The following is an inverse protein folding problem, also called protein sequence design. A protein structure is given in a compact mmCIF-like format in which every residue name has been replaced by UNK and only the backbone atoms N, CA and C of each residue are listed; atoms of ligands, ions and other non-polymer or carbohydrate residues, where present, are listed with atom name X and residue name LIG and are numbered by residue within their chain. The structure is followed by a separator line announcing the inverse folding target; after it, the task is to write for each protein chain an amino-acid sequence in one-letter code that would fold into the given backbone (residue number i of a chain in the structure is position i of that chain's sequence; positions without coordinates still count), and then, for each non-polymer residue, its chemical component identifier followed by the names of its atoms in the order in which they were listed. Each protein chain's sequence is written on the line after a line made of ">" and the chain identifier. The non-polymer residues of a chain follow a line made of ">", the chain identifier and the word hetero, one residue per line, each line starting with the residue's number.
data_IF_391324838064
#
_entry.id   IF_391324838064
#
_cell.length_a   1.000
_cell.length_b   1.000
_cell.length_c   1.000
_cell.angle_alpha   90.00
_cell.angle_beta   90.00
_cell.angle_gamma   90.00
#
_symmetry.space_group_name_H-M   'P 1'
#
loop_
_entity.id
_entity.type
_entity.pdbx_description
1 polymer ?
#
# COMPACT_ATOMS: atom_id res chain seq x y z
N UNK A 1 17.25 2.09 1.40
CA UNK A 1 16.75 2.52 0.57
C UNK A 1 15.35 1.30 0.25
N UNK A 2 14.60 2.07 0.78
CA UNK A 2 13.36 0.89 0.58
C UNK A 2 11.95 1.83 -0.09
N UNK A 3 11.65 2.21 -1.81
CA UNK A 3 10.76 2.75 -2.41
C UNK A 3 9.65 1.49 -2.55
N UNK A 4 8.78 1.86 -1.78
CA UNK A 4 7.51 0.89 -1.70
C UNK A 4 6.88 1.25 -3.07
N UNK A 5 7.60 -0.02 -4.10
CA UNK A 5 6.98 0.35 -5.46
C UNK A 5 5.59 0.05 -5.37
N UNK A 6 4.17 0.33 -5.88
CA UNK A 6 3.47 -0.26 -6.17
C UNK A 6 3.24 -0.69 -7.48
N UNK A 7 2.93 -1.90 -7.22
CA UNK A 7 3.35 -3.52 -7.90
C UNK A 7 3.36 -3.09 -9.56
N UNK A 8 2.05 -2.21 -10.31
CA UNK A 8 1.96 -2.25 -11.50
C UNK A 8 2.33 -0.39 -12.50
N UNK A 9 3.55 -0.02 -12.34
CA UNK A 9 3.96 1.16 -12.76
C UNK A 9 4.66 0.41 -13.70
N UNK A 10 4.86 0.65 -15.17
CA UNK A 10 6.15 0.26 -16.20
C UNK A 10 6.81 1.36 -16.22
N UNK A 11 7.63 1.97 -15.21
CA UNK A 11 8.01 3.24 -15.20
C UNK A 11 9.43 2.81 -15.13
N UNK A 12 10.02 1.40 -14.57
CA UNK A 12 11.43 1.02 -14.41
C UNK A 12 12.34 0.82 -15.73
N UNK A 13 11.64 0.96 -16.86
CA UNK A 13 12.30 0.69 -18.21
C UNK A 13 11.76 2.28 -18.75
N UNK A 14 11.60 3.62 -18.19
CA UNK A 14 11.07 4.82 -18.88
C UNK A 14 12.63 5.54 -19.24
N UNK A 15 13.26 4.99 -19.31
CA UNK A 15 14.87 5.57 -19.67
C UNK A 15 15.42 5.42 -20.93
N UNK A 16 14.18 4.88 -21.80
CA UNK A 16 14.43 5.23 -23.59
C UNK A 16 14.12 6.40 -23.99
N UNK A 17 13.20 7.33 -23.26
CA UNK A 17 12.70 8.55 -23.36
C UNK A 17 12.34 9.98 -22.82
N UNK A 18 13.78 10.13 -22.14
CA UNK A 18 13.57 11.48 -21.35
C UNK A 18 14.05 12.30 -21.85
N UNK A 19 13.44 13.13 -22.40
CA UNK A 19 13.54 14.21 -23.49
C UNK A 19 12.94 15.98 -22.41
N UNK A 20 14.14 16.82 -22.11
CA UNK A 20 14.31 17.98 -21.86
C UNK A 20 15.37 19.00 -21.94
N UNK A 21 15.17 19.92 -23.06
CA UNK A 21 16.54 20.50 -23.23
C UNK A 21 15.78 22.31 -22.52
N UNK A 22 16.21 22.93 -21.77
CA UNK A 22 16.69 24.32 -21.31
C UNK A 22 16.69 25.03 -22.83
N UNK A 23 17.45 24.64 -23.99
CA UNK A 23 17.17 25.61 -25.05
C UNK A 23 16.17 25.46 -26.03
N UNK A 24 15.63 26.57 -25.95
CA UNK A 24 14.51 26.95 -26.82
C UNK A 24 15.36 26.69 -28.39
N UNK A 25 14.34 25.70 -29.22
CA UNK A 25 14.23 25.07 -30.53
C UNK A 25 15.53 25.66 -31.29
N UNK A 26 16.45 25.81 -31.11
CA UNK A 26 17.71 25.98 -32.34
C UNK A 26 18.68 24.65 -31.99
N UNK A 27 19.07 24.03 -31.62
CA UNK A 27 19.51 22.61 -31.45
C UNK A 27 19.33 21.33 -31.98
N UNK A 28 20.74 20.74 -32.17
CA UNK A 28 20.16 18.86 -32.62
C UNK A 28 19.42 18.31 -31.46
N UNK A 29 18.76 17.58 -31.39
CA UNK A 29 17.68 16.96 -30.46
C UNK A 29 18.39 15.72 -30.38
N UNK A 30 19.94 15.57 -30.46
CA UNK A 30 20.66 14.47 -30.41
C UNK A 30 21.58 14.44 -29.41
N UNK A 31 22.74 13.37 -29.65
CA UNK A 31 23.37 13.38 -28.42
C UNK A 31 24.93 14.09 -28.77
N UNK A 32 24.80 15.00 -29.28
CA UNK A 32 25.29 16.34 -30.27
C UNK A 32 24.68 17.68 -29.20
N UNK A 33 23.82 17.73 -28.78
CA UNK A 33 23.19 18.69 -28.42
C UNK A 33 23.97 19.77 -27.35
N UNK A 34 24.24 20.98 -27.62
CA UNK A 34 24.65 21.87 -26.22
C UNK A 34 23.37 22.02 -25.32
N UNK A 35 23.90 22.44 -24.36
CA UNK A 35 22.96 23.35 -23.00
C UNK A 35 21.60 22.50 -23.02
N UNK A 36 21.72 21.02 -23.13
CA UNK A 36 20.92 19.95 -23.26
C UNK A 36 20.68 19.57 -21.43
N UNK A 37 19.85 19.61 -20.53
CA UNK A 37 20.19 18.85 -19.27
C UNK A 37 19.80 17.18 -19.57
N UNK A 38 18.90 16.89 -20.25
CA UNK A 38 18.75 15.38 -21.27
C UNK A 38 20.32 15.10 -21.58
N UNK A 39 21.09 15.49 -22.44
CA UNK A 39 22.29 15.31 -22.63
C UNK A 39 23.66 14.92 -21.78
N UNK A 40 23.05 16.57 -20.86
CA UNK A 40 24.34 16.10 -19.68
C UNK A 40 24.01 14.87 -18.85
N UNK A 41 22.84 14.54 -18.54
CA UNK A 41 22.61 13.38 -17.43
C UNK A 41 22.32 12.22 -18.14
N UNK A 42 22.21 12.15 -19.31
CA UNK A 42 22.93 11.04 -20.24
C UNK A 42 23.87 10.45 -20.26
N UNK A 43 24.59 11.50 -20.15
CA UNK A 43 26.08 11.13 -19.95
C UNK A 43 27.01 11.64 -21.32
N UNK A 44 26.73 12.64 -22.56
CA UNK A 44 27.06 12.33 -23.55
C UNK A 44 27.31 13.95 -23.69
N UNK A 45 27.40 14.92 -22.47
CA UNK A 45 27.91 16.43 -22.42
C UNK A 45 28.68 16.59 -21.01
N UNK A 46 29.08 17.72 -20.68
CA UNK A 46 29.90 17.63 -19.79
C UNK A 46 28.79 18.44 -18.87
N UNK A 47 29.00 18.31 -17.37
CA UNK A 47 28.38 18.42 -16.27
C UNK A 47 28.63 20.11 -15.82
N UNK A 48 29.66 20.36 -16.56
CA UNK A 48 30.79 21.53 -16.04
C UNK A 48 30.16 22.70 -16.93
N UNK A 49 30.26 22.36 -18.19
CA UNK A 49 30.19 23.39 -19.32
C UNK A 49 28.71 23.39 -20.41
N UNK A 50 28.02 21.76 -19.89
CA UNK A 50 26.73 22.16 -20.83
C UNK A 50 26.64 21.66 -22.11
N UNK A 51 28.51 21.46 -22.53
CA UNK A 51 28.73 21.40 -23.97
C UNK A 51 28.76 19.49 -24.38
N UNK A 52 28.28 19.27 -25.40
CA UNK A 52 28.47 18.02 -26.11
C UNK A 52 30.14 17.28 -25.87
N UNK A 53 30.54 16.37 -25.25
CA UNK A 53 31.77 15.81 -25.50
C UNK A 53 32.07 14.37 -25.93
N UNK A 54 31.94 14.52 -27.24
CA UNK A 54 32.47 13.34 -27.99
C UNK A 54 33.35 12.74 -27.38
N UNK A 55 33.30 11.03 -27.66
CA UNK A 55 34.56 10.08 -26.90
C UNK A 55 34.55 10.48 -25.42
N UNK A 56 33.60 10.94 -24.69
CA UNK A 56 33.62 11.09 -23.01
C UNK A 56 32.29 10.45 -23.00
N UNK A 57 32.54 9.38 -21.87
CA UNK A 57 30.96 9.18 -20.74
C UNK A 57 31.29 9.81 -19.18
N UNK A 58 30.20 10.37 -19.43
CA UNK A 58 30.08 10.76 -18.01
C UNK A 58 28.73 10.68 -17.62
N UNK A 59 28.03 11.03 -16.29
CA UNK A 59 27.21 11.09 -15.44
C UNK A 59 26.41 9.48 -15.58
N UNK A 60 25.29 9.16 -16.06
CA UNK A 60 25.03 7.68 -16.47
C UNK A 60 25.67 7.01 -17.02
N UNK A 61 26.32 7.81 -18.48
CA UNK A 61 27.10 6.84 -19.44
C UNK A 61 28.67 6.22 -18.48
N UNK A 62 28.88 7.24 -17.49
CA UNK A 62 30.38 6.82 -16.91
C UNK A 62 29.98 5.40 -16.03
N UNK A 63 28.59 5.35 -15.37
CA UNK A 63 28.80 4.18 -14.52
C UNK A 63 28.32 2.92 -15.48
N UNK A 64 27.69 3.01 -16.27
CA UNK A 64 27.58 2.37 -17.54
C UNK A 64 28.93 1.65 -17.93
N UNK A 65 29.64 2.30 -18.16
CA UNK A 65 31.03 1.87 -18.57
C UNK A 65 32.22 1.45 -16.91
N UNK A 66 31.89 2.27 -16.13
CA UNK A 66 32.84 1.71 -14.93
C UNK A 66 32.56 0.31 -14.22
N UNK A 67 31.22 -0.16 -14.32
CA UNK A 67 31.15 -1.23 -13.85
C UNK A 67 31.25 -2.44 -14.65
N UNK A 68 32.07 -2.17 -15.89
CA UNK A 68 33.05 -3.01 -16.79
C UNK A 68 32.22 -4.52 -17.03
N UNK A 69 31.32 -4.67 -17.44
CA UNK A 69 30.76 -5.86 -17.66
C UNK A 69 29.26 -5.85 -18.23
N UNK A 70 28.42 -6.79 -18.00
CA UNK A 70 26.80 -6.67 -18.49
C UNK A 70 26.37 -4.79 -18.31
N UNK A 71 26.50 -4.33 -17.45
CA UNK A 71 26.02 -2.90 -17.53
C UNK A 71 26.75 -1.98 -18.55
N UNK A 72 27.83 -2.40 -19.10
CA UNK A 72 28.69 -1.43 -19.96
C UNK A 72 27.69 -1.98 -21.71
N UNK A 73 27.28 -3.17 -21.52
CA UNK A 73 26.37 -3.38 -23.08
C UNK A 73 25.07 -2.89 -23.04
N UNK A 74 24.65 -2.12 -24.08
CA UNK A 74 23.62 -1.36 -23.85
C UNK A 74 22.28 -1.71 -24.23
N UNK A 75 22.39 -3.32 -24.95
CA UNK A 75 21.34 -4.71 -24.72
C UNK A 75 21.57 -5.42 -23.23
N UNK A 76 22.76 -5.15 -22.81
CA UNK A 76 22.79 -6.13 -21.81
C UNK A 76 22.55 -5.79 -20.15
N UNK A 77 23.03 -4.28 -20.31
CA UNK A 77 22.80 -4.05 -18.98
C UNK A 77 21.50 -4.09 -17.62
N UNK A 78 20.26 -4.45 -18.84
CA UNK A 78 19.17 -4.45 -18.26
C UNK A 78 19.41 -5.97 -17.11
N UNK A 79 20.07 -6.99 -17.76
CA UNK A 79 20.26 -8.25 -16.92
C UNK A 79 20.62 -7.64 -15.39
N UNK A 80 21.73 -6.68 -15.26
CA UNK A 80 22.05 -6.31 -13.97
C UNK A 80 21.60 -5.68 -12.94
N UNK A 81 21.27 -6.35 -11.83
CA UNK A 81 20.46 -5.59 -10.94
C UNK A 81 20.56 -4.25 -10.27
N UNK A 82 22.10 -4.13 -10.59
CA UNK A 82 22.48 -2.82 -10.31
C UNK A 82 21.83 -1.36 -11.77
N UNK A 83 21.09 -1.76 -12.59
CA UNK A 83 20.41 -1.55 -14.07
C UNK A 83 19.38 -0.02 -13.06
N UNK A 84 18.74 -1.21 -12.40
CA UNK A 84 17.44 -0.85 -11.71
C UNK A 84 17.96 0.28 -10.57
N UNK A 85 18.77 0.11 -9.70
CA UNK A 85 19.27 1.45 -8.96
C UNK A 85 20.10 2.49 -9.64
N UNK A 86 20.71 2.64 -10.50
CA UNK A 86 21.25 3.18 -10.92
C UNK A 86 20.31 4.44 -12.04
N UNK A 87 19.00 3.77 -12.93
CA UNK A 87 18.31 4.79 -13.47
C UNK A 87 17.36 5.23 -12.32
N UNK A 88 16.80 4.24 -11.13
CA UNK A 88 16.08 5.16 -9.98
C UNK A 88 17.04 6.53 -9.72
N UNK A 89 18.39 6.68 -9.77
CA UNK A 89 18.81 7.65 -9.10
C UNK A 89 19.53 8.80 -10.10
N UNK A 90 19.51 8.35 -11.71
CA UNK A 90 18.96 9.20 -12.46
C UNK A 90 17.97 9.71 -12.44
N UNK A 91 16.73 8.94 -12.55
CA UNK A 91 15.26 9.40 -12.69
C UNK A 91 15.19 10.82 -11.48
N UNK A 92 15.69 10.21 -10.82
CA UNK A 92 15.37 11.01 -9.23
C UNK A 92 16.09 12.28 -8.97
N UNK A 93 17.78 12.48 -10.36
CA UNK A 93 17.73 13.49 -10.70
C UNK A 93 17.10 14.34 -11.71
N UNK A 94 16.23 13.86 -12.38
CA UNK A 94 15.31 14.48 -13.11
C UNK A 94 14.68 14.69 -12.74
N UNK A 95 13.65 14.33 -11.63
CA UNK A 95 12.75 14.64 -11.04
C UNK A 95 13.09 16.19 -10.29
N UNK A 96 14.22 16.19 -9.78
CA UNK A 96 14.33 17.15 -9.18
C UNK A 96 14.64 18.27 -9.95
N UNK A 97 15.11 18.41 -11.09
CA UNK A 97 15.35 19.31 -11.82
C UNK A 97 13.72 19.65 -12.59
N UNK A 98 13.00 18.76 -12.91
CA UNK A 98 11.59 19.14 -13.01
C UNK A 98 11.12 20.23 -12.13
N UNK A 99 11.05 19.68 -10.48
CA UNK A 99 10.44 20.51 -9.82
C UNK A 99 11.08 21.76 -9.38
N UNK A 100 12.46 22.18 -9.49
CA UNK A 100 13.62 23.30 -9.59
C UNK A 100 13.31 24.28 -10.66
N UNK A 101 13.06 23.79 -11.83
CA UNK A 101 12.84 24.27 -13.41
C UNK A 101 11.42 24.52 -13.73
N UNK A 102 10.54 23.81 -13.47
CA UNK A 102 9.09 23.66 -13.96
C UNK A 102 9.04 23.99 -15.74
N UNK A 103 10.04 23.00 -16.37
CA UNK A 103 9.61 23.81 -17.82
C UNK A 103 8.29 23.33 -18.66
N UNK A 104 8.14 24.12 -19.13
CA UNK A 104 6.85 24.52 -19.99
C UNK A 104 6.91 22.98 -20.65
N UNK A 105 5.90 22.69 -21.09
CA UNK A 105 5.56 21.67 -21.62
C UNK A 105 5.91 21.00 -23.36
N UNK A 106 5.60 22.84 -23.56
CA UNK A 106 6.17 23.15 -25.23
C UNK A 106 7.77 22.47 -25.50
N UNK A 107 8.84 23.10 -23.95
CA UNK A 107 10.05 22.57 -24.46
C UNK A 107 10.23 20.60 -24.89
N UNK A 108 9.47 19.79 -24.75
CA UNK A 108 9.71 18.88 -24.85
C UNK A 108 9.82 18.48 -26.67
N UNK A 109 10.35 18.50 -27.67
CA UNK A 109 9.68 18.35 -28.82
C UNK A 109 8.91 17.41 -29.64
N UNK A 110 8.18 18.44 -30.23
CA UNK A 110 7.19 17.56 -31.21
C UNK A 110 7.77 17.32 -32.16
N UNK A 111 8.64 17.61 -32.75
CA UNK A 111 9.36 17.09 -33.94
C UNK A 111 9.95 17.53 -34.27
N UNK A 112 10.66 16.55 -35.00
CA UNK A 112 12.70 16.95 -35.45
C UNK A 112 14.02 16.13 -34.86
N UNK A 113 12.94 15.48 -33.33
CA UNK A 113 13.80 14.30 -32.79
C UNK A 113 13.87 13.56 -33.20
N UNK A 114 14.98 12.73 -33.40
CA UNK A 114 15.53 11.36 -33.79
C UNK A 114 14.10 10.42 -33.47
N UNK A 115 14.07 9.44 -34.68
CA UNK A 115 13.05 8.63 -34.54
C UNK A 115 12.53 7.90 -33.20
N UNK A 116 12.02 7.88 -32.66
CA UNK A 116 11.25 7.27 -31.59
C UNK A 116 10.71 8.00 -30.20
N UNK A 117 11.64 9.69 -30.58
CA UNK A 117 11.50 10.74 -29.37
C UNK A 117 10.86 11.79 -29.30
N UNK A 118 10.02 11.90 -30.58
CA UNK A 118 8.86 13.16 -30.69
C UNK A 118 7.94 12.92 -29.66
N UNK A 119 7.46 13.92 -29.14
CA UNK A 119 6.48 14.22 -28.14
C UNK A 119 5.24 13.40 -27.98
N UNK A 120 4.34 13.15 -29.23
CA UNK A 120 3.40 12.22 -29.64
C UNK A 120 4.08 11.01 -30.34
N UNK A 121 5.13 10.53 -29.95
CA UNK A 121 5.39 8.57 -30.26
C UNK A 121 5.67 8.14 -28.84
N UNK A 122 4.49 6.59 -29.32
CA UNK A 122 4.85 5.99 -28.52
C UNK A 122 6.19 5.31 -27.80
N UNK A 123 6.52 5.18 -26.66
CA UNK A 123 7.59 4.40 -26.50
C UNK A 123 7.62 2.91 -26.28
N UNK A 124 8.40 2.78 -27.02
CA UNK A 124 8.53 1.28 -27.22
C UNK A 124 9.61 0.06 -26.42
N UNK A 125 8.97 -0.71 -26.34
CA UNK A 125 7.97 -1.72 -26.89
C UNK A 125 6.64 -1.75 -25.91
N UNK A 126 6.50 -0.93 -25.34
CA UNK A 126 5.69 -0.83 -24.20
C UNK A 126 4.02 -0.93 -24.01
N UNK A 127 3.57 -1.69 -23.40
CA UNK A 127 2.32 -2.19 -24.23
C UNK A 127 1.51 -2.37 -22.60
N UNK A 128 0.23 -1.63 -21.86
CA UNK A 128 -0.63 -1.11 -23.38
C UNK A 128 0.30 0.99 -23.74
N UNK A 129 0.03 1.25 -24.92
CA UNK A 129 0.32 2.24 -25.52
C UNK A 129 0.63 3.66 -24.75
N UNK A 130 1.95 3.57 -24.29
CA UNK A 130 2.22 5.11 -23.86
C UNK A 130 2.90 6.23 -24.65
N UNK A 131 2.74 7.14 -24.42
CA UNK A 131 3.74 8.62 -25.00
C UNK A 131 4.44 8.96 -24.37
N UNK A 132 5.73 9.59 -24.87
CA UNK A 132 6.76 10.32 -24.94
C UNK A 132 6.40 11.77 -23.67
N UNK A 133 5.35 11.99 -24.47
CA UNK A 133 5.59 13.13 -23.77
C UNK A 133 4.31 13.14 -22.47
N UNK A 134 3.65 11.96 -22.00
CA UNK A 134 2.56 11.94 -21.11
C UNK A 134 3.64 11.65 -20.04
N UNK A 135 4.93 11.83 -19.99
CA UNK A 135 5.50 10.95 -18.90
C UNK A 135 6.82 12.39 -18.37
N UNK A 136 6.46 13.28 -19.10
CA UNK A 136 7.13 14.54 -18.99
C UNK A 136 6.16 15.29 -17.74
N UNK A 137 6.08 14.94 -16.80
CA UNK A 137 5.60 15.18 -15.34
C UNK A 137 6.57 14.82 -14.50
N UNK A 138 6.20 15.12 -13.01
CA UNK A 138 6.73 15.39 -11.87
C UNK A 138 6.40 13.41 -11.30
N UNK A 139 7.36 12.98 -10.86
CA UNK A 139 7.25 11.82 -10.02
C UNK A 139 5.43 11.82 -8.82
N UNK A 140 5.54 12.65 -8.03
CA UNK A 140 4.38 13.27 -7.51
C UNK A 140 3.42 12.83 -8.29
N UNK A 141 2.88 13.60 -9.35
CA UNK A 141 2.04 13.14 -10.31
C UNK A 141 2.10 11.24 -10.87
N UNK A 142 3.04 11.12 -10.85
CA UNK A 142 2.91 9.43 -11.05
C UNK A 142 2.36 8.41 -9.72
N UNK A 143 2.22 9.28 -8.59
CA UNK A 143 1.94 8.73 -7.42
C UNK A 143 3.02 8.15 -6.90
N UNK A 144 4.13 8.59 -6.89
CA UNK A 144 5.47 8.18 -5.93
C UNK A 144 6.22 8.92 -5.86
N UNK A 145 7.42 9.07 -5.10
CA UNK A 145 8.06 10.05 -4.42
C UNK A 145 9.54 9.97 -4.09
N UNK A 146 10.62 10.58 -4.40
CA UNK A 146 12.05 10.31 -3.59
C UNK A 146 11.93 10.29 -2.46
N UNK A 147 12.20 9.65 -1.57
CA UNK A 147 12.23 10.18 -0.25
C UNK A 147 13.29 11.01 0.10
N UNK A 148 14.27 11.17 -0.42
CA UNK A 148 14.92 12.51 -0.36
C UNK A 148 14.39 14.23 -0.89
N UNK A 149 13.56 13.81 -1.66
CA UNK A 149 13.07 15.45 -2.29
C UNK A 149 11.24 15.31 -1.67
N UNK A 150 11.12 14.50 -0.62
CA UNK A 150 9.89 15.12 0.59
C UNK A 150 10.21 16.43 0.82
N UNK A 151 8.76 17.03 1.03
CA UNK A 151 8.70 18.44 1.90
C UNK A 151 9.14 18.05 2.92
N UNK A 152 9.83 19.55 4.15
CA UNK A 152 9.56 18.58 5.71
C UNK A 152 8.58 18.63 5.98
N UNK A 153 7.60 18.70 6.01
CA UNK A 153 6.28 18.19 6.73
C UNK A 153 5.67 16.61 6.62
N UNK A 154 6.47 16.18 5.14
CA UNK A 154 6.28 15.01 4.77
C UNK A 154 7.02 13.73 5.35
N UNK A 155 8.27 14.84 5.07
CA UNK A 155 9.14 13.76 5.87
C UNK A 155 9.45 13.21 7.07
N UNK A 156 8.82 14.49 8.30
CA UNK A 156 8.65 14.51 9.54
C UNK A 156 7.30 12.91 9.81
N UNK A 157 6.21 13.23 8.86
CA UNK A 157 5.16 12.27 8.96
C UNK A 157 5.69 10.83 8.51
N UNK A 158 6.45 10.80 7.63
CA UNK A 158 7.28 9.31 6.70
C UNK A 158 8.41 8.24 7.75
N UNK A 159 9.29 9.27 8.33
CA UNK A 159 10.05 9.59 9.63
C UNK A 159 10.09 9.12 10.73
N UNK A 160 9.07 9.66 11.25
CA UNK A 160 8.87 9.97 12.49
C UNK A 160 7.12 9.25 12.72
N UNK A 161 6.33 10.01 12.31
CA UNK A 161 4.88 8.88 13.10
C UNK A 161 4.53 7.55 12.09
N UNK A 162 4.84 7.73 10.82
CA UNK A 162 4.87 6.12 10.29
C UNK A 162 4.79 4.93 10.72
N UNK A 163 6.09 4.81 11.48
CA UNK A 163 6.49 3.78 12.23
C UNK A 163 5.68 3.24 13.73
N UNK A 164 5.23 4.79 14.09
CA UNK A 164 4.21 4.51 15.51
C UNK A 164 3.20 4.13 15.32
N UNK A 165 2.66 4.57 13.74
CA UNK A 165 1.03 4.43 13.29
C UNK A 165 1.03 2.51 12.75
N UNK A 166 2.31 2.22 12.30
CA UNK A 166 2.21 0.81 12.03
C UNK A 166 2.44 0.02 13.48
N UNK A 167 3.05 0.20 14.10
CA UNK A 167 3.17 -0.69 15.45
C UNK A 167 1.92 -0.14 16.20
N UNK A 168 1.12 1.05 16.34
CA UNK A 168 -0.55 0.95 16.84
C UNK A 168 -1.33 0.06 15.88
N UNK A 169 -1.32 -0.01 14.34
CA UNK A 169 -2.07 -0.75 13.82
C UNK A 169 -1.99 -2.08 14.43
N UNK A 170 -0.93 -2.62 14.48
CA UNK A 170 -0.40 -3.86 14.40
C UNK A 170 -0.66 -4.46 15.91
N UNK A 171 -0.97 -3.46 17.05
CA UNK A 171 -0.91 -3.64 18.46
C UNK A 171 -2.67 -3.18 18.60
N UNK A 172 -3.10 -2.66 17.49
CA UNK A 172 -4.80 -2.63 17.73
C UNK A 172 -5.23 -3.70 17.19
N UNK A 173 -4.99 -4.66 16.75
CA UNK A 173 -5.54 -6.24 15.92
C UNK A 173 -5.41 -6.71 17.44
N UNK A 174 -4.50 -7.26 18.30
CA UNK A 174 -4.15 -7.76 19.57
C UNK A 174 -5.16 -7.80 20.49
N UNK A 175 -5.44 -6.41 20.57
CA UNK A 175 -6.08 -5.61 21.49
C UNK A 175 -7.76 -5.97 21.29
N UNK A 176 -8.17 -5.99 19.80
CA UNK A 176 -9.35 -5.96 19.58
C UNK A 176 -9.83 -7.60 20.00
N UNK A 177 -8.66 -8.47 19.57
CA UNK A 177 -9.12 -10.10 19.53
C UNK A 177 -8.71 -10.09 21.34
N UNK A 178 -7.97 -9.33 22.32
CA UNK A 178 -8.05 -9.92 23.71
C UNK A 178 -9.56 -9.52 24.26
N UNK A 179 -9.57 -8.36 23.85
CA UNK A 179 -11.27 -7.78 24.45
C UNK A 179 -12.48 -8.54 24.17
N UNK A 180 -12.50 -9.05 22.92
CA UNK A 180 -13.56 -10.50 21.79
C UNK A 180 -13.29 -11.56 22.85
N UNK A 181 -12.16 -11.72 22.91
CA UNK A 181 -12.02 -12.91 23.94
C UNK A 181 -11.98 -12.61 25.36
N UNK A 182 -11.74 -11.74 26.23
CA UNK A 182 -12.28 -10.95 27.67
C UNK A 182 -13.57 -11.29 27.56
N UNK A 183 -14.76 -10.71 26.64
CA UNK A 183 -16.23 -10.81 26.58
C UNK A 183 -16.74 -12.27 26.80
N UNK A 184 -16.01 -13.12 25.91
CA UNK A 184 -16.51 -14.81 26.02
C UNK A 184 -16.35 -15.19 27.13
N UNK A 185 -14.95 -14.99 27.72
CA UNK A 185 -14.74 -15.52 29.26
C UNK A 185 -16.07 -14.93 30.23
N UNK A 186 -15.65 -13.93 29.89
CA UNK A 186 -16.87 -13.39 30.90
C UNK A 186 -18.10 -13.76 30.95
N UNK A 187 -18.91 -13.98 29.80
CA UNK A 187 -20.21 -14.38 29.58
C UNK A 187 -20.58 -16.33 29.52
N UNK A 188 -18.97 -16.75 29.82
CA UNK A 188 -19.31 -18.00 29.79
C UNK A 188 -19.24 -18.05 31.51
N UNK A 189 -18.35 -17.34 32.62
CA UNK A 189 -18.55 -17.36 33.74
C UNK A 189 -19.54 -16.96 34.34
N UNK A 190 -20.24 -15.98 33.55
CA UNK A 190 -21.98 -15.45 33.98
C UNK A 190 -22.96 -16.47 33.70
N UNK A 191 -22.93 -16.86 32.74
CA UNK A 191 -23.72 -18.16 32.18
C UNK A 191 -23.11 -19.17 33.53
N UNK A 192 -22.31 -19.91 33.35
CA UNK A 192 -22.02 -20.92 34.92
C UNK A 192 -22.35 -20.31 36.05
N UNK A 193 -22.23 -19.30 36.59
CA UNK A 193 -22.85 -18.65 37.91
C UNK A 193 -24.52 -18.41 38.12
N UNK A 194 -25.01 -18.42 36.92
CA UNK A 194 -26.65 -17.95 36.73
C UNK A 194 -26.90 -19.55 37.04
N UNK A 195 -26.42 -20.61 35.76
CA UNK A 195 -27.01 -21.85 36.40
C UNK A 195 -26.57 -22.98 37.56
N UNK A 196 -25.26 -22.37 38.25
CA UNK A 196 -25.21 -22.81 39.65
C UNK A 196 -26.43 -22.42 40.57
N UNK A 197 -26.65 -20.97 40.62
CA UNK A 197 -27.49 -20.24 41.34
C UNK A 197 -28.89 -20.67 41.27
N UNK A 198 -29.71 -21.00 40.26
CA UNK A 198 -30.78 -21.70 39.74
C UNK A 198 -30.12 -23.22 40.24
N UNK A 199 -29.26 -23.79 39.52
CA UNK A 199 -29.72 -25.57 40.64
C UNK A 199 -29.70 -25.41 42.23
N UNK A 200 -28.54 -24.32 42.89
CA UNK A 200 -28.83 -24.43 44.41
C UNK A 200 -29.98 -24.02 44.80
N UNK A 201 -31.39 -22.76 44.22
CA UNK A 201 -31.97 -22.55 44.63
C UNK A 201 -33.35 -23.93 44.57
N UNK A 202 -33.01 -24.24 43.25
CA UNK A 202 -34.01 -25.54 43.02
C UNK A 202 -33.74 -26.81 44.05
N UNK A 203 -32.63 -27.12 44.83
CA UNK A 203 -32.49 -27.91 45.87
C UNK A 203 -32.68 -27.36 47.18
N UNK A 204 -32.85 -26.12 47.23
CA UNK A 204 -32.84 -25.34 48.57
C UNK A 204 -34.50 -25.29 48.58
N UNK A 205 -35.76 -25.27 47.52
CA UNK A 205 -36.56 -25.29 47.43
C UNK A 205 -37.03 -27.05 47.48
N UNK A 206 -36.56 -27.84 47.28
CA UNK A 206 -36.61 -29.35 47.32
C UNK A 206 -36.24 -30.22 48.72
N UNK A 207 -35.68 -29.16 49.57
CA UNK A 207 -35.44 -29.13 50.68
C UNK A 207 -36.46 -28.63 51.81
N UNK A 208 -37.19 -27.78 51.53
CA UNK A 208 -38.04 -26.80 52.58
C UNK A 208 -39.07 -27.07 51.74
N UNK A 209 -39.44 -28.40 51.28
CA UNK A 209 -41.09 -28.62 50.92
C UNK A 209 -40.92 -30.29 52.09
N UNK A 210 -41.74 -30.04 52.72
CA UNK A 210 -42.07 -31.40 53.94
C UNK A 210 -42.43 -32.40 53.18
N UNK A 211 -41.82 -33.59 53.14
CA UNK A 211 -42.72 -34.92 53.01
C UNK A 211 -43.93 -35.27 53.44
N UNK A 212 -44.99 -34.89 53.34
CA UNK A 212 -45.99 -35.57 53.49
C UNK A 212 -46.51 -36.36 52.67
N UNK A 213 -46.31 -37.88 53.04
CA UNK A 213 -46.67 -38.88 52.39
C UNK A 213 -48.12 -39.16 52.20
N UNK A 214 -48.29 -39.36 50.65
CA UNK A 214 -49.59 -39.95 50.72
C UNK A 214 -49.70 -41.22 50.11
N UNK A 215 -50.02 -42.29 50.90
CA UNK A 215 -49.73 -43.78 50.49
C UNK A 215 -51.54 -43.97 50.43
N UNK A 216 -51.64 -44.38 49.00
CA UNK A 216 -53.35 -45.45 49.18
C UNK A 216 -53.47 -46.36 49.45
N UNK A 217 -54.90 -46.27 50.09
CA UNK A 217 -55.02 -47.80 50.28
C UNK A 217 -56.34 -47.93 48.86
N UNK A 218 -57.06 -49.04 48.71
CA UNK A 218 -57.35 -49.86 47.85
C UNK A 218 -59.32 -49.63 47.88
N UNK A 219 -60.07 -49.63 47.10
CA UNK A 219 -60.93 -50.24 46.62
C UNK A 219 -62.15 -50.76 47.67
N UNK A 220 -63.06 -50.68 47.63
CA UNK A 220 -64.51 -51.40 47.85
C UNK A 220 -65.63 -50.23 47.17
N UNK A 221 -66.31 -51.09 46.83
CA UNK A 221 -67.79 -51.36 46.12
C UNK A 221 -68.43 -51.88 47.25
N UNK A 222 -69.74 -50.99 47.20
CA UNK A 222 -70.98 -51.95 47.53
C UNK A 222 -72.22 -50.57 47.28
N UNK A 223 -73.57 -51.04 46.44
CA UNK A 223 -74.59 -50.69 46.06
C UNK A 223 -75.56 -50.19 47.43
N UNK A 224 -77.05 -49.80 47.15
CA UNK A 224 -78.06 -49.69 47.59
C UNK A 224 -78.16 -49.08 48.55
N UNK A 225 -78.56 -47.90 49.02
CA UNK A 225 -80.00 -46.74 48.60
C UNK A 225 -80.49 -45.82 49.75
N UNK A 226 -81.65 -45.30 49.04
CA UNK A 226 -82.38 -44.55 49.88
C UNK A 226 -82.08 -42.91 50.22
N UNK A 227 -82.72 -41.93 49.64
CA UNK A 227 -83.81 -41.21 50.18
C UNK A 227 -83.41 -40.27 51.40
N UNK A 228 -83.15 -38.84 50.65
CA UNK A 228 -84.09 -37.80 51.52
C UNK A 228 -84.28 -37.37 52.62
N UNK A 229 -84.04 -36.11 53.13
CA UNK A 229 -84.85 -35.11 53.63
C UNK A 229 -84.47 -34.72 55.20
N UNK A 230 -83.69 -33.65 55.76
CA UNK A 230 -84.66 -32.69 56.26
C UNK A 230 -84.81 -33.20 57.65
N UNK A 231 -85.34 -32.55 58.87
CA UNK A 231 -85.04 -30.76 59.32
C UNK A 231 -84.61 -31.23 61.09
N UNK A 232 -83.82 -30.01 61.52
CA UNK A 232 -84.20 -29.07 62.39
C UNK A 232 -84.55 -29.21 64.01
N UNK A 233 -83.63 -28.63 64.37
CA UNK A 233 -84.22 -27.99 66.20
C UNK A 233 -84.24 -26.47 65.63
N UNK A 234 -84.93 -25.65 65.93
CA UNK A 234 -86.11 -25.70 67.03
C UNK A 234 -87.64 -26.66 66.72
#
# INVERSE_FOLDING_TARGET
>A
MTATACRDSPQQLMWISLWASRSTSRGSMDRFANGSFRNVIEGFASPTSGMAAPGQSTMHNALHVFMNGTMSSVQGSANDPVFLLHHAFIDSIFERWLRTHQPLRTHYPRSNAPIGHNDGYYMVPFLPLYRNGDYFLSDKALGFEYAYLLDPGQRFVQEYLTPYLEQAQQIWQWLLGAGILGVLIAAIFAAVLIVARRKWKRNQRRKRVPSFGERQPLLQSSSEEGSSSYQTTL
#
